data_IF_057335881008
#
_entry.id   IF_057335881008
#
_cell.length_a   1.000
_cell.length_b   1.000
_cell.length_c   1.000
_cell.angle_alpha   90.00
_cell.angle_beta   90.00
_cell.angle_gamma   90.00
#
_symmetry.space_group_name_H-M   'P 1'
#
loop_
_entity.id
_entity.type
_entity.pdbx_description
1 polymer ?
#
# COMPACT_ATOMS: atom_id res chain seq x y z
N UNK A 1 12.89 -48.05 -4.79
CA UNK A 1 12.66 -46.79 -3.65
C UNK A 1 12.91 -45.81 -4.52
N UNK A 2 11.98 -45.21 -4.58
CA UNK A 2 12.54 -43.86 -5.63
C UNK A 2 13.43 -42.83 -4.93
N UNK A 3 14.88 -42.21 -4.95
CA UNK A 3 15.23 -41.45 -4.04
C UNK A 3 14.44 -40.76 -4.01
N UNK A 4 14.28 -39.94 -2.76
CA UNK A 4 14.15 -38.42 -2.77
C UNK A 4 14.96 -37.38 -3.10
N UNK A 5 14.09 -36.65 -4.18
CA UNK A 5 15.11 -35.61 -4.62
C UNK A 5 14.38 -34.21 -3.41
N UNK A 6 14.94 -34.21 -2.27
CA UNK A 6 15.22 -32.75 -1.87
C UNK A 6 15.46 -31.80 -2.52
N UNK A 7 15.04 -30.15 -1.87
CA UNK A 7 14.80 -28.96 -2.94
C UNK A 7 16.39 -28.82 -2.85
N UNK A 8 17.27 -29.16 -1.82
CA UNK A 8 18.96 -28.48 -2.60
C UNK A 8 19.27 -29.29 -3.65
N UNK A 9 18.54 -30.59 -3.90
CA UNK A 9 19.30 -30.55 -5.13
C UNK A 9 18.90 -30.98 -6.51
N UNK A 10 17.30 -29.75 -6.40
CA UNK A 10 16.95 -28.82 -7.42
C UNK A 10 18.18 -27.98 -8.08
N UNK A 11 18.09 -27.63 -9.59
CA UNK A 11 18.88 -26.46 -10.19
C UNK A 11 18.50 -25.49 -9.27
N UNK A 12 19.31 -24.44 -9.18
CA UNK A 12 18.93 -23.14 -8.70
C UNK A 12 17.82 -22.72 -8.51
N UNK A 13 17.74 -22.12 -10.16
CA UNK A 13 16.59 -21.32 -10.19
C UNK A 13 15.20 -22.21 -9.85
N UNK A 14 15.35 -23.62 -9.90
CA UNK A 14 13.81 -23.98 -9.71
C UNK A 14 13.43 -24.54 -8.03
N UNK A 15 14.69 -23.56 -6.97
CA UNK A 15 14.58 -23.46 -5.56
C UNK A 15 13.53 -22.79 -5.43
N UNK A 16 12.39 -22.45 -5.02
CA UNK A 16 11.60 -21.22 -4.74
C UNK A 16 12.21 -20.21 -3.66
N UNK A 17 13.10 -20.04 -3.63
CA UNK A 17 13.32 -19.09 -2.59
C UNK A 17 14.24 -18.04 -3.96
N UNK A 18 14.73 -18.95 -4.13
CA UNK A 18 16.38 -18.58 -5.20
C UNK A 18 15.28 -17.88 -6.18
N UNK A 19 14.54 -18.85 -6.96
CA UNK A 19 13.79 -18.76 -7.98
C UNK A 19 12.86 -17.27 -7.82
N UNK A 20 12.45 -16.93 -6.52
CA UNK A 20 11.57 -15.81 -6.22
C UNK A 20 12.95 -14.88 -6.03
N UNK A 21 14.00 -14.70 -5.75
CA UNK A 21 15.09 -13.86 -5.93
C UNK A 21 15.68 -13.66 -7.29
N UNK A 22 15.63 -14.59 -8.12
CA UNK A 22 15.60 -14.21 -9.75
C UNK A 22 14.79 -13.54 -10.42
N UNK A 23 13.24 -13.81 -10.25
CA UNK A 23 12.31 -13.78 -11.24
C UNK A 23 11.22 -13.47 -10.63
N UNK A 24 11.64 -13.01 -9.18
CA UNK A 24 10.33 -12.01 -8.85
C UNK A 24 9.35 -13.10 -7.53
N UNK A 25 8.36 -12.53 -7.00
CA UNK A 25 7.28 -13.35 -6.12
C UNK A 25 6.50 -13.74 -7.43
N UNK A 26 5.84 -12.79 -8.28
CA UNK A 26 4.79 -13.18 -9.06
C UNK A 26 5.23 -14.82 -10.02
N UNK A 27 6.20 -15.34 -10.24
CA UNK A 27 6.52 -16.33 -10.90
C UNK A 27 6.58 -17.84 -9.83
N UNK A 28 6.39 -17.49 -8.60
CA UNK A 28 6.11 -18.81 -8.12
C UNK A 28 4.38 -19.11 -7.90
N UNK A 29 4.06 -20.67 -8.12
CA UNK A 29 2.95 -20.84 -7.78
C UNK A 29 2.59 -21.29 -6.22
N UNK A 30 1.08 -21.33 -5.78
CA UNK A 30 0.47 -21.34 -4.49
C UNK A 30 1.44 -22.23 -3.45
N UNK A 31 1.65 -23.13 -3.94
CA UNK A 31 2.24 -24.07 -3.59
C UNK A 31 3.76 -24.00 -3.16
N UNK A 32 4.57 -23.21 -3.95
CA UNK A 32 6.03 -22.67 -3.86
C UNK A 32 6.31 -21.36 -2.42
N UNK A 33 4.89 -20.84 -2.49
CA UNK A 33 5.42 -19.94 -1.90
C UNK A 33 4.65 -20.11 -0.56
N UNK A 34 3.79 -21.35 -0.28
CA UNK A 34 3.47 -22.19 1.04
C UNK A 34 4.86 -22.78 1.48
N UNK A 35 5.71 -23.70 0.60
CA UNK A 35 6.80 -23.98 0.88
C UNK A 35 7.91 -23.09 1.49
N UNK A 36 7.51 -21.61 0.91
CA UNK A 36 8.87 -21.12 1.67
C UNK A 36 8.20 -20.60 3.05
N UNK A 37 7.50 -19.96 3.39
CA UNK A 37 6.58 -20.47 5.07
C UNK A 37 6.94 -21.47 5.80
N UNK A 38 6.56 -22.64 5.32
CA UNK A 38 6.91 -23.74 6.46
C UNK A 38 8.47 -24.20 6.19
N UNK A 39 9.23 -23.59 5.24
CA UNK A 39 10.51 -23.77 5.42
C UNK A 39 11.10 -25.18 4.94
N UNK A 40 10.23 -26.25 5.96
CA UNK A 40 10.74 -27.86 5.61
C UNK A 40 9.61 -28.51 5.31
N UNK A 41 9.85 -29.78 4.43
CA UNK A 41 8.71 -30.67 4.45
C UNK A 41 8.84 -32.10 5.36
N UNK A 42 8.18 -33.12 4.92
CA UNK A 42 8.55 -33.80 5.52
C UNK A 42 9.83 -35.22 5.59
N UNK A 43 9.30 -36.53 6.03
CA UNK A 43 10.32 -37.60 5.61
C UNK A 43 9.93 -38.26 4.22
N UNK A 44 8.90 -37.67 3.61
CA UNK A 44 8.41 -38.59 2.83
C UNK A 44 8.14 -37.72 1.51
N UNK A 45 7.74 -35.74 1.61
CA UNK A 45 8.06 -35.28 0.78
C UNK A 45 8.86 -33.70 0.99
N UNK A 46 9.24 -33.25 -0.42
CA UNK A 46 9.64 -31.94 0.15
C UNK A 46 8.63 -31.04 0.67
N UNK A 47 9.20 -29.69 0.90
CA UNK A 47 8.04 -28.90 1.36
C UNK A 47 7.00 -28.42 0.25
N UNK A 48 7.87 -28.14 -1.30
CA UNK A 48 6.39 -28.19 -2.46
C UNK A 48 5.54 -29.23 -2.38
N UNK A 49 6.01 -30.57 -2.38
CA UNK A 49 5.05 -31.65 -2.56
C UNK A 49 3.98 -31.85 -1.51
N UNK A 50 4.42 -31.52 -0.41
CA UNK A 50 3.85 -31.51 1.59
C UNK A 50 2.79 -30.53 0.58
N UNK A 51 2.79 -29.26 0.66
CA UNK A 51 2.08 -27.79 0.30
C UNK A 51 0.95 -28.58 -1.15
N UNK A 52 2.04 -28.79 -2.17
CA UNK A 52 1.07 -29.54 -3.36
C UNK A 52 -0.78 -30.48 -2.72
N UNK A 53 -0.06 -31.17 -1.64
CA UNK A 53 -0.87 -32.25 -1.30
C UNK A 53 -1.95 -31.33 -0.25
N UNK A 54 -1.38 -30.38 0.69
CA UNK A 54 -2.59 -29.76 0.88
C UNK A 54 -3.41 -28.99 0.30
N UNK A 55 -2.61 -27.86 -0.57
CA UNK A 55 -3.37 -27.11 -1.97
C UNK A 55 -4.49 -28.07 -2.46
N UNK A 56 -4.22 -29.59 -2.54
CA UNK A 56 -5.09 -30.35 -3.48
C UNK A 56 -6.22 -30.82 -2.47
N UNK A 57 -6.14 -31.25 -1.61
CA UNK A 57 -7.25 -31.47 -0.10
C UNK A 57 -8.19 -30.24 -0.38
N UNK A 58 -7.73 -28.92 -0.27
CA UNK A 58 -8.79 -27.28 -0.24
C UNK A 58 -8.73 -27.39 -1.68
N UNK A 59 -8.93 -27.64 -2.62
CA UNK A 59 -9.33 -28.00 -3.99
C UNK A 59 -8.66 -26.48 -4.88
N UNK A 60 -7.33 -26.55 -4.44
CA UNK A 60 -6.68 -25.60 -4.83
C UNK A 60 -6.91 -24.10 -4.68
N UNK A 61 -7.38 -24.46 -3.21
CA UNK A 61 -8.22 -22.74 -3.42
C UNK A 61 -7.68 -21.91 -2.41
N UNK A 62 -6.83 -20.99 -1.91
CA UNK A 62 -6.58 -20.27 -0.62
C UNK A 62 -7.21 -19.54 -0.03
N UNK A 63 -8.27 -19.54 -0.56
CA UNK A 63 -9.92 -18.73 0.52
C UNK A 63 -10.61 -20.46 1.12
N UNK A 64 -10.14 -21.59 0.67
CA UNK A 64 -10.33 -22.60 1.49
C UNK A 64 -9.82 -23.06 2.61
N UNK A 65 -8.34 -22.83 2.24
CA UNK A 65 -7.34 -23.14 2.74
C UNK A 65 -7.01 -22.20 4.40
N UNK A 66 -7.44 -21.22 3.90
CA UNK A 66 -7.41 -19.91 5.10
C UNK A 66 -8.28 -19.87 6.04
N UNK A 67 -9.32 -20.96 5.66
CA UNK A 67 -10.52 -21.32 6.51
C UNK A 67 -10.75 -21.91 7.52
N UNK A 68 -9.73 -22.74 7.54
CA UNK A 68 -8.73 -24.41 8.34
C UNK A 68 -8.29 -23.64 9.55
N UNK A 69 -8.22 -24.89 10.13
CA UNK A 69 -7.41 -24.97 11.82
C UNK A 69 -6.33 -25.09 11.81
N UNK A 70 -5.80 -24.90 12.74
CA UNK A 70 -4.09 -25.30 13.18
C UNK A 70 -4.34 -26.34 13.67
N UNK A 71 -5.19 -27.28 14.37
CA UNK A 71 -5.29 -28.83 14.16
C UNK A 71 -5.43 -29.29 13.01
N UNK A 72 -6.67 -29.06 12.64
CA UNK A 72 -6.84 -29.70 10.75
C UNK A 72 -5.37 -29.84 10.38
N UNK A 73 -4.15 -28.90 10.12
CA UNK A 73 -3.40 -28.59 9.65
C UNK A 73 -2.42 -29.53 9.92
N UNK A 74 -2.49 -29.69 11.46
CA UNK A 74 -1.98 -30.62 11.79
C UNK A 74 -1.93 -32.06 12.01
N UNK A 75 -2.57 -32.42 11.26
CA UNK A 75 -3.15 -33.42 10.31
C UNK A 75 -2.30 -34.29 9.48
N UNK A 76 -1.39 -33.01 8.80
CA UNK A 76 -0.70 -33.41 7.99
C UNK A 76 0.63 -34.00 8.29
N UNK A 77 1.46 -34.77 8.14
CA UNK A 77 2.82 -35.38 8.78
C UNK A 77 3.67 -34.77 7.83
N UNK A 78 4.39 -33.81 9.16
CA UNK A 78 5.16 -32.61 8.62
C UNK A 78 4.92 -31.19 8.65
N UNK A 79 3.65 -30.79 8.45
CA UNK A 79 2.87 -30.48 9.53
C UNK A 79 2.77 -29.90 11.60
N UNK A 80 3.65 -29.01 12.13
CA UNK A 80 2.91 -28.94 13.64
C UNK A 80 2.57 -27.31 13.73
N UNK A 81 1.86 -27.77 14.80
CA UNK A 81 1.64 -26.05 15.17
C UNK A 81 2.19 -24.99 14.94
N UNK A 82 3.60 -24.97 15.05
CA UNK A 82 4.63 -23.66 14.19
C UNK A 82 4.44 -23.47 12.41
N UNK A 83 3.74 -24.40 11.96
CA UNK A 83 3.72 -24.54 10.21
C UNK A 83 2.57 -23.98 10.22
N UNK A 84 1.68 -24.50 10.88
CA UNK A 84 0.02 -24.27 11.31
C UNK A 84 -0.07 -22.91 10.94
N UNK A 85 0.28 -22.04 12.23
CA UNK A 85 0.26 -20.67 12.72
C UNK A 85 0.73 -20.24 11.53
N UNK A 86 2.01 -20.42 11.07
CA UNK A 86 2.70 -19.58 9.99
C UNK A 86 1.55 -19.47 8.22
N UNK A 87 0.76 -20.48 8.05
CA UNK A 87 0.13 -20.83 7.36
C UNK A 87 -1.09 -19.55 7.74
N UNK A 88 -1.86 -19.84 8.48
CA UNK A 88 -2.81 -19.41 8.71
C UNK A 88 -2.71 -17.78 9.21
N UNK A 89 -1.41 -17.08 9.15
CA UNK A 89 -0.99 -15.85 9.64
C UNK A 89 -0.67 -15.59 8.23
N UNK A 90 -0.58 -15.88 7.77
CA UNK A 90 -0.46 -15.69 6.08
C UNK A 90 -1.44 -15.02 5.35
N UNK A 91 -2.69 -15.99 5.81
CA UNK A 91 -3.64 -16.01 5.19
C UNK A 91 -4.78 -15.04 5.53
N UNK A 92 -4.31 -14.48 7.11
CA UNK A 92 -5.02 -13.42 7.42
C UNK A 92 -4.42 -12.07 7.00
N UNK A 93 -3.06 -11.62 7.15
CA UNK A 93 -2.43 -10.90 6.76
C UNK A 93 -3.03 -10.71 4.83
N UNK A 94 -2.91 -11.44 4.25
CA UNK A 94 -3.72 -11.20 2.94
C UNK A 94 -5.58 -10.77 3.06
N UNK A 95 -5.86 -11.73 3.87
CA UNK A 95 -7.10 -11.28 4.32
C UNK A 95 -7.41 -9.47 4.47
N UNK A 96 -6.76 -9.48 5.43
CA UNK A 96 -6.78 -8.03 6.14
C UNK A 96 -6.46 -6.90 5.06
N UNK A 97 -5.06 -7.53 4.01
CA UNK A 97 -4.70 -6.31 2.83
C UNK A 97 -5.61 -6.40 1.83
N UNK A 98 -6.56 -6.80 1.54
CA UNK A 98 -7.47 -7.01 0.67
C UNK A 98 -8.91 -6.50 1.62
N UNK A 99 -8.97 -6.56 2.46
CA UNK A 99 -9.95 -5.23 3.54
C UNK A 99 -9.65 -3.94 3.21
N UNK A 100 -8.26 -3.69 3.53
CA UNK A 100 -7.74 -2.15 3.24
C UNK A 100 -7.72 -1.92 1.79
N UNK A 101 -7.31 -2.69 1.08
CA UNK A 101 -8.13 -2.51 -0.36
C UNK A 101 -9.17 -1.81 -0.63
N UNK A 102 -10.35 -2.33 0.18
CA UNK A 102 -11.66 -2.24 -0.19
C UNK A 102 -12.19 -1.07 0.69
N UNK A 103 -11.05 -0.96 1.57
CA UNK A 103 -11.49 0.59 2.20
C UNK A 103 -11.77 1.60 0.73
N UNK A 104 -12.61 2.11 0.64
CA UNK A 104 -12.89 3.19 -0.78
C UNK A 104 -12.07 4.50 -0.20
N UNK A 105 -10.77 4.06 -0.79
CA UNK A 105 -10.33 5.68 -1.49
C UNK A 105 -10.80 6.86 -1.80
N UNK A 106 -11.29 7.97 -1.00
CA UNK A 106 -12.23 8.52 -1.22
C UNK A 106 -12.52 9.34 -2.56
N UNK A 107 -12.95 9.29 -3.47
CA UNK A 107 -13.15 10.11 -4.60
C UNK A 107 -13.06 11.21 -4.77
N UNK A 108 -12.27 12.08 -5.36
CA UNK A 108 -12.05 13.62 -5.36
C UNK A 108 -12.64 14.27 -6.71
N UNK A 109 -14.02 14.91 -7.27
CA UNK A 109 -14.53 15.15 -8.28
C UNK A 109 -14.44 16.64 -8.46
N UNK A 110 -14.69 17.22 -7.30
CA UNK A 110 -14.81 18.57 -6.94
C UNK A 110 -13.83 19.57 -5.58
N UNK A 111 -13.95 20.71 -6.05
CA UNK A 111 -13.59 21.71 -4.92
C UNK A 111 -14.20 21.38 -3.59
N UNK A 112 -15.44 20.89 -3.15
CA UNK A 112 -16.38 20.76 -2.21
C UNK A 112 -16.09 19.21 -1.57
N UNK A 113 -15.42 18.51 -2.59
CA UNK A 113 -15.03 17.12 -1.80
C UNK A 113 -13.34 17.38 -1.23
N UNK A 114 -12.67 18.25 -1.92
CA UNK A 114 -11.50 18.54 -0.95
C UNK A 114 -11.68 19.24 0.02
N UNK A 115 -12.63 20.29 -0.15
CA UNK A 115 -13.03 20.74 1.56
C UNK A 115 -13.87 20.01 2.14
N UNK A 116 -14.31 19.19 2.08
CA UNK A 116 -14.92 17.86 2.97
C UNK A 116 -14.19 17.12 3.77
N UNK A 117 -12.85 16.74 2.84
CA UNK A 117 -12.16 16.33 3.31
C UNK A 117 -11.29 16.57 4.66
N UNK A 118 -11.28 18.00 3.89
CA UNK A 118 -9.86 18.72 5.24
C UNK A 118 -10.73 19.34 5.97
N UNK A 119 -11.97 19.95 5.78
CA UNK A 119 -12.48 20.43 7.59
C UNK A 119 -12.36 19.89 8.57
N UNK A 120 -12.80 18.81 8.92
CA UNK A 120 -12.56 17.91 10.03
C UNK A 120 -11.33 17.79 10.48
N UNK A 121 -10.01 17.88 9.83
CA UNK A 121 -8.63 18.29 10.33
C UNK A 121 -8.13 19.67 10.30
N UNK A 122 -8.84 20.62 9.69
CA UNK A 122 -7.84 22.11 9.51
C UNK A 122 -8.88 22.95 10.49
N UNK A 123 -10.55 22.50 10.48
CA UNK A 123 -11.25 23.85 11.35
C UNK A 123 -10.75 24.12 12.00
N UNK A 124 -10.07 23.77 13.08
CA UNK A 124 -10.12 24.52 14.71
C UNK A 124 -8.43 24.18 14.97
N UNK A 125 -7.69 24.26 13.98
CA UNK A 125 -5.93 24.23 13.67
C UNK A 125 -6.03 26.03 14.44
N UNK A 126 -5.22 25.96 15.66
CA UNK A 126 -4.77 27.43 16.08
C UNK A 126 -3.90 28.17 15.41
N UNK A 127 -2.95 27.36 14.56
CA UNK A 127 -2.10 28.09 13.34
C UNK A 127 -2.20 27.68 11.99
N UNK A 128 -0.94 28.70 10.91
CA UNK A 128 -1.73 27.87 9.68
C UNK A 128 -1.07 26.87 9.35
N UNK A 129 -1.36 25.51 8.78
CA UNK A 129 -0.89 24.88 8.27
C UNK A 129 -1.22 24.17 6.97
N UNK A 130 -0.31 23.63 5.95
CA UNK A 130 -0.18 23.25 4.65
C UNK A 130 -0.34 22.07 4.08
N UNK A 131 -1.08 21.28 3.08
CA UNK A 131 -1.38 20.07 3.42
C UNK A 131 -1.17 20.15 1.50
N UNK A 132 -1.00 18.96 1.20
CA UNK A 132 -1.00 18.46 -0.12
C UNK A 132 -2.11 17.69 -0.24
N UNK A 133 -2.67 16.76 -1.28
CA UNK A 133 -4.16 15.97 -1.29
C UNK A 133 -3.18 15.30 -2.99
N UNK A 134 -2.57 13.79 -2.36
CA UNK A 134 -2.31 13.32 -3.67
C UNK A 134 -3.05 12.14 -4.49
N UNK A 135 -3.37 12.78 -5.68
CA UNK A 135 -4.77 11.72 -6.35
C UNK A 135 -3.94 10.37 -7.70
N UNK A 136 -4.66 9.65 -7.71
CA UNK A 136 -4.05 8.75 -8.70
C UNK A 136 -5.00 9.26 -9.88
N UNK A 137 -4.82 8.40 -11.69
CA UNK A 137 -5.45 8.44 -12.27
C UNK A 137 -7.09 8.62 -12.21
N UNK A 138 -7.73 7.54 -11.50
CA UNK A 138 -9.48 7.40 -11.46
C UNK A 138 -9.65 9.03 -10.11
N UNK A 139 -8.96 9.90 -10.17
CA UNK A 139 -9.10 10.80 -8.77
C UNK A 139 -9.42 10.41 -7.24
N UNK A 140 -9.16 9.32 -7.07
CA UNK A 140 -8.57 8.50 -5.67
C UNK A 140 -8.19 9.27 -5.12
N UNK A 141 -8.09 9.45 -3.67
CA UNK A 141 -6.77 9.50 -2.78
C UNK A 141 -5.89 8.94 -2.34
N UNK A 142 -4.89 9.38 -2.68
CA UNK A 142 -3.46 7.97 -2.52
C UNK A 142 -3.03 8.32 -1.16
N UNK A 143 -2.69 9.70 -0.88
CA UNK A 143 -1.87 9.95 0.34
C UNK A 143 -2.67 11.36 0.53
N UNK A 144 -2.39 12.33 1.77
CA UNK A 144 -2.33 13.40 2.50
C UNK A 144 -1.24 13.82 3.35
N UNK A 145 -0.89 14.31 2.80
CA UNK A 145 0.68 15.00 3.97
C UNK A 145 0.78 16.55 4.21
N UNK A 146 1.05 16.18 4.68
CA UNK A 146 1.40 18.22 5.72
C UNK A 146 2.88 18.54 5.02
N UNK A 147 2.47 19.53 4.33
CA UNK A 147 4.01 20.09 3.81
C UNK A 147 4.38 21.18 4.96
N UNK A 148 3.95 22.04 5.46
CA UNK A 148 4.27 23.11 6.77
C UNK A 148 3.35 23.20 7.30
N UNK A 149 3.65 23.97 8.98
CA UNK A 149 3.14 24.30 9.79
C UNK A 149 3.55 25.35 10.28
N UNK A 150 2.99 26.11 11.14
CA UNK A 150 3.91 27.45 12.09
C UNK A 150 3.41 28.50 10.99
N UNK A 151 3.70 29.91 11.79
CA UNK A 151 3.59 31.05 11.78
C UNK A 151 2.16 31.40 11.83
N UNK A 152 2.57 33.07 12.67
CA UNK A 152 1.11 33.66 12.85
C UNK A 152 0.60 34.53 11.53
N UNK A 153 1.41 34.50 10.65
CA UNK A 153 1.33 35.67 9.46
C UNK A 153 1.72 34.80 8.36
N UNK A 154 2.79 33.89 7.82
CA UNK A 154 2.74 33.17 7.12
C UNK A 154 3.30 31.49 7.13
N UNK A 155 2.88 30.88 6.19
CA UNK A 155 3.89 29.63 5.93
C UNK A 155 4.58 29.31 4.77
N UNK A 156 5.78 29.79 4.92
CA UNK A 156 6.27 29.00 3.61
C UNK A 156 6.25 27.48 2.73
N UNK A 157 5.65 27.29 2.03
CA UNK A 157 5.37 26.14 1.48
C UNK A 157 6.79 25.94 -0.01
N UNK A 158 8.11 25.06 0.60
CA UNK A 158 8.61 24.70 -0.95
C UNK A 158 8.13 24.02 -1.84
N UNK A 159 7.34 24.59 -2.89
CA UNK A 159 7.37 23.57 -4.18
C UNK A 159 8.08 22.22 -4.56
N UNK A 160 9.52 22.44 -3.97
CA UNK A 160 10.15 21.18 -4.38
C UNK A 160 10.23 20.30 -3.46
N UNK A 161 9.38 20.62 -1.91
CA UNK A 161 8.86 19.33 -1.22
C UNK A 161 7.57 18.95 -1.90
N UNK A 162 6.66 19.54 -2.03
CA UNK A 162 5.45 19.00 -2.81
C UNK A 162 5.80 17.97 -3.40
N UNK A 163 6.48 18.71 -4.69
CA UNK A 163 6.53 17.96 -6.33
C UNK A 163 7.43 16.33 -5.72
N UNK A 164 8.37 16.41 -4.71
CA UNK A 164 9.04 15.37 -4.02
C UNK A 164 7.86 14.47 -3.78
N UNK A 165 6.95 14.50 -3.08
CA UNK A 165 5.82 14.07 -2.56
C UNK A 165 4.93 13.29 -3.03
N UNK A 166 4.67 14.38 -4.30
CA UNK A 166 4.23 13.63 -5.32
C UNK A 166 4.51 12.77 -6.52
N UNK A 167 5.94 13.07 -6.55
CA UNK A 167 6.55 11.71 -7.52
C UNK A 167 6.60 10.59 -6.79
N UNK A 168 7.70 10.48 -5.21
CA UNK A 168 7.34 9.44 -4.43
C UNK A 168 6.14 8.53 -4.47
N UNK A 169 5.23 9.26 -4.29
CA UNK A 169 3.79 8.40 -4.27
C UNK A 169 3.46 7.91 -5.49
N UNK A 170 3.97 8.78 -6.82
CA UNK A 170 3.34 8.35 -7.90
C UNK A 170 2.09 9.47 -8.19
N UNK A 171 1.61 10.27 -7.80
CA UNK A 171 0.79 10.83 -7.61
C UNK A 171 0.52 11.71 -9.25
N UNK A 172 -0.39 11.25 -10.33
CA UNK A 172 -1.00 11.92 -11.56
C UNK A 172 -1.87 13.56 -11.03
N UNK A 173 -2.12 13.46 -9.69
CA UNK A 173 -2.71 14.97 -9.59
C UNK A 173 -2.73 15.32 -7.98
N UNK A 174 -2.62 16.47 -7.79
CA UNK A 174 -3.07 17.09 -6.71
C UNK A 174 -3.62 18.18 -6.35
N UNK A 175 -4.17 18.40 -5.25
CA UNK A 175 -4.49 19.50 -4.78
C UNK A 175 -3.93 20.20 -3.50
N UNK A 176 -3.66 21.21 -3.10
CA UNK A 176 -3.18 21.97 -2.18
C UNK A 176 -3.97 22.84 -1.60
N UNK A 177 -3.68 22.74 -0.09
CA UNK A 177 -5.06 23.03 1.22
C UNK A 177 -4.56 23.59 1.97
N UNK A 178 -4.62 24.89 2.71
CA UNK A 178 -4.31 25.49 3.94
C UNK A 178 -5.59 26.06 4.48
N UNK A 179 -5.11 26.67 5.32
CA UNK A 179 -6.67 27.17 7.23
C UNK A 179 -5.78 28.49 6.87
N UNK A 180 -6.72 28.89 7.24
CA UNK A 180 -6.50 30.54 7.75
C UNK A 180 -7.01 30.73 8.91
N UNK A 181 -6.06 30.57 10.28
CA UNK A 181 -7.09 30.98 11.65
C UNK A 181 -7.26 32.26 11.89
N UNK A 182 -6.98 33.15 10.64
CA UNK A 182 -7.90 34.60 10.78
C UNK A 182 -9.54 34.36 10.32
N UNK A 183 -10.02 33.77 10.26
CA UNK A 183 -11.03 33.26 9.18
C UNK A 183 -11.27 34.09 7.69
N UNK A 184 -10.06 34.76 7.62
CA UNK A 184 -10.41 35.38 6.13
C UNK A 184 -10.27 33.90 4.74
N UNK A 185 -11.36 34.23 4.05
CA UNK A 185 -11.84 33.58 2.73
C UNK A 185 -10.91 33.92 1.85
N UNK A 186 -10.08 35.15 1.36
CA UNK A 186 -9.66 35.64 0.45
C UNK A 186 -8.14 35.10 0.53
N UNK A 187 -7.37 34.43 -0.85
CA UNK A 187 -5.96 34.27 -0.77
C UNK A 187 -5.26 35.57 -0.78
N UNK A 188 -4.28 35.52 -0.54
CA UNK A 188 -3.00 36.55 -0.15
C UNK A 188 -2.49 36.54 -1.40
N UNK A 189 -1.42 37.81 -1.91
CA UNK A 189 -0.76 37.85 -3.03
C UNK A 189 0.10 36.46 -3.10
N UNK A 190 0.73 35.83 -1.81
CA UNK A 190 1.94 35.21 -1.47
C UNK A 190 1.35 33.47 -2.61
N UNK A 191 0.29 33.45 -1.53
CA UNK A 191 -0.83 32.55 -2.06
C UNK A 191 -0.55 32.33 -3.72
N UNK A 192 -1.15 33.07 -4.50
CA UNK A 192 -1.30 33.15 -5.92
C UNK A 192 0.15 33.02 -6.34
N UNK A 193 1.10 33.24 -5.86
CA UNK A 193 2.16 33.02 -6.47
C UNK A 193 2.88 31.68 -6.32
N UNK A 194 2.34 31.50 -4.91
CA UNK A 194 2.71 29.90 -4.77
C UNK A 194 2.05 28.89 -5.90
N UNK A 195 0.46 29.40 -5.95
CA UNK A 195 0.00 28.47 -6.97
C UNK A 195 0.21 28.56 -8.26
N UNK A 196 1.05 29.97 -9.04
CA UNK A 196 1.17 29.75 -10.03
C UNK A 196 3.08 28.94 -10.81
N UNK A 197 3.36 28.80 -8.80
CA UNK A 197 4.90 28.76 -8.91
C UNK A 197 4.61 27.43 -9.33
N UNK A 198 3.80 26.41 -8.33
CA UNK A 198 3.74 25.03 -7.72
C UNK A 198 2.51 24.45 -9.68
N UNK A 199 1.71 25.48 -10.09
CA UNK A 199 0.98 25.01 -11.36
C UNK A 199 2.10 24.79 -12.37
N UNK A 200 2.89 25.66 -12.77
CA UNK A 200 4.03 25.68 -13.56
C UNK A 200 5.63 24.30 -13.62
N UNK A 201 5.26 24.40 -12.46
CA UNK A 201 6.41 23.18 -12.32
C UNK A 201 5.94 22.13 -12.00
N UNK A 202 4.76 21.74 -11.46
CA UNK A 202 3.63 20.10 -11.75
C UNK A 202 3.50 19.98 -13.28
N UNK A 203 3.19 21.11 -14.01
CA UNK A 203 3.10 20.70 -15.40
C UNK A 203 4.49 20.28 -16.43
N UNK A 204 5.58 20.50 -15.78
CA UNK A 204 6.80 20.24 -16.45
C UNK A 204 6.92 18.23 -15.89
N UNK A 205 6.53 17.68 -15.03
CA UNK A 205 6.29 16.52 -14.29
C UNK A 205 5.11 15.76 -14.50
N UNK A 206 4.58 16.35 -15.33
CA UNK A 206 3.01 16.15 -16.13
C UNK A 206 2.02 15.56 -14.68
N UNK A 207 2.13 16.45 -13.62
CA UNK A 207 0.81 16.15 -12.69
C UNK A 207 0.30 17.62 -12.53
N UNK A 208 -0.99 17.04 -12.78
CA UNK A 208 -1.79 18.34 -12.29
C UNK A 208 -2.35 18.44 -11.04
N UNK A 209 -2.54 20.23 -11.05
CA UNK A 209 -2.65 21.11 -9.82
C UNK A 209 -4.17 21.18 -10.14
N UNK A 210 -5.03 20.13 -9.98
CA UNK A 210 -6.66 19.86 -9.94
C UNK A 210 -6.99 21.30 -9.03
N UNK A 211 -6.55 21.96 -8.02
CA UNK A 211 -6.70 22.77 -6.88
C UNK A 211 -5.33 23.06 -6.55
N UNK A 212 -5.47 24.42 -6.02
CA UNK A 212 -4.63 25.29 -5.01
C UNK A 212 -5.60 26.05 -4.14
N UNK A 213 -5.54 25.95 -3.02
CA UNK A 213 -6.01 27.15 -2.06
C UNK A 213 -7.65 26.63 -1.58
N UNK A 214 -7.81 25.65 -0.85
CA UNK A 214 -8.80 25.67 -0.06
C UNK A 214 -8.84 26.63 1.16
N UNK A 215 -9.29 27.52 1.94
CA UNK A 215 -9.34 28.17 2.96
C UNK A 215 -10.26 27.14 3.93
N UNK A 216 -10.10 27.10 4.63
CA UNK A 216 -10.71 26.28 5.57
C UNK A 216 -10.67 26.94 7.12
#
# INVERSE_FOLDING_TARGET
MAEKLTINRWAEEDRPREKMMLHGVGTLSDAELLAILIGSGNTEDSAVELMRKVLSDYHNSLNELGKTTVDELCHYKGIGPAKAITILAASELGKRRKEEEGKERKVILSSRDVYQYFYPLMCDLPTEECWVLLLNQASKVIDRIKISSGGLVSTAVDVRCVLREALLKRAVAMALCHNHPSGSMRPSTEDDRLTEHLDKAAKVMNIRLILSLIHI
#
